data_IF_601117246272
#
_entry.id   IF_601117246272
#
_cell.length_a   1.000
_cell.length_b   1.000
_cell.length_c   1.000
_cell.angle_alpha   90.00
_cell.angle_beta   90.00
_cell.angle_gamma   90.00
#
_symmetry.space_group_name_H-M   'P 1'
#
loop_
_entity.id
_entity.type
_entity.pdbx_description
1 polymer ?
#
# COMPACT_ATOMS: atom_id res chain seq x y z
N UNK A 1 -9.99 16.26 16.86
CA UNK A 1 -9.30 15.86 15.84
C UNK A 1 -10.01 14.97 15.11
N UNK A 2 -9.71 14.57 13.47
CA UNK A 2 -10.76 13.61 12.46
C UNK A 2 -9.23 12.28 12.53
N UNK A 3 -8.62 12.25 13.40
CA UNK A 3 -7.46 11.25 13.10
C UNK A 3 -8.10 10.00 12.14
N UNK A 4 -8.16 9.42 10.88
CA UNK A 4 -9.30 8.77 10.90
C UNK A 4 -8.82 7.30 10.55
N UNK A 5 -6.91 7.43 10.73
CA UNK A 5 -6.26 6.23 10.63
C UNK A 5 -5.62 6.06 11.87
N UNK A 6 -5.00 5.17 12.91
CA UNK A 6 -4.32 4.97 13.78
C UNK A 6 -3.60 3.75 13.22
N UNK A 7 -2.33 4.06 14.05
CA UNK A 7 -1.05 2.70 13.67
C UNK A 7 -0.63 1.89 14.86
N UNK A 8 -1.10 0.64 14.70
CA UNK A 8 -0.33 -0.42 15.63
C UNK A 8 0.59 -0.80 15.51
N UNK A 9 1.63 -0.88 16.56
CA UNK A 9 2.58 -1.67 16.44
C UNK A 9 2.37 -3.17 16.73
N UNK A 10 2.87 -4.25 15.98
CA UNK A 10 2.42 -5.94 16.18
C UNK A 10 2.79 -6.01 17.47
N UNK A 11 2.60 -6.85 18.40
CA UNK A 11 3.04 -7.44 19.72
C UNK A 11 4.46 -7.39 19.42
N UNK A 12 4.87 -8.90 18.31
CA UNK A 12 6.48 -8.82 18.34
C UNK A 12 7.67 -7.35 18.02
N UNK A 13 7.26 -6.41 17.86
CA UNK A 13 7.94 -5.16 18.02
C UNK A 13 7.56 -4.94 18.88
N UNK A 14 6.70 -4.87 20.38
CA UNK A 14 6.46 -3.83 21.05
C UNK A 14 7.06 -3.81 22.13
N UNK A 15 7.43 -4.75 22.22
CA UNK A 15 8.53 -4.85 23.92
C UNK A 15 10.21 -4.20 23.62
N UNK A 16 10.28 -3.49 21.72
CA UNK A 16 11.38 -2.81 22.08
C UNK A 16 11.13 -1.53 21.12
N UNK A 17 9.78 -1.08 20.90
CA UNK A 17 9.47 0.21 20.35
C UNK A 17 9.15 0.88 21.97
N UNK A 18 9.81 2.56 20.76
CA UNK A 18 8.84 3.60 21.47
C UNK A 18 8.58 4.37 20.93
N UNK A 19 7.45 4.95 21.14
CA UNK A 19 6.85 6.54 20.59
C UNK A 19 6.81 7.40 21.55
N UNK A 20 6.52 8.03 20.87
CA UNK A 20 7.12 9.84 21.22
C UNK A 20 6.17 11.02 20.36
N UNK A 21 5.77 11.61 20.74
CA UNK A 21 4.95 12.61 20.26
C UNK A 21 5.57 13.91 20.69
N UNK A 22 6.27 14.92 19.43
CA UNK A 22 6.95 16.04 19.12
C UNK A 22 6.30 17.09 19.15
N UNK A 23 6.71 17.92 19.17
CA UNK A 23 6.09 19.75 18.56
C UNK A 23 7.22 19.85 17.26
N UNK A 24 8.55 19.35 17.50
CA UNK A 24 9.46 19.66 16.43
C UNK A 24 10.15 18.23 15.72
N UNK A 25 10.65 18.21 14.81
CA UNK A 25 11.07 17.07 14.34
C UNK A 25 12.83 17.17 13.98
N UNK A 26 13.32 16.76 14.58
CA UNK A 26 15.01 17.12 13.92
C UNK A 26 15.63 16.30 12.96
N UNK A 27 16.07 17.08 12.03
CA UNK A 27 16.22 17.12 10.54
C UNK A 27 16.99 15.38 10.54
N UNK A 28 17.50 14.82 11.57
CA UNK A 28 18.35 13.42 11.67
C UNK A 28 17.35 12.82 11.12
N UNK A 29 15.61 12.85 11.79
CA UNK A 29 15.12 11.80 11.78
C UNK A 29 13.96 11.55 10.41
N UNK A 30 13.86 12.95 9.75
CA UNK A 30 13.18 13.29 8.56
C UNK A 30 13.73 14.15 7.61
N UNK A 31 13.60 13.57 6.30
CA UNK A 31 14.29 14.36 5.42
C UNK A 31 13.50 15.53 4.66
N UNK A 32 12.14 15.13 5.22
CA UNK A 32 11.01 15.60 4.62
C UNK A 32 10.03 16.19 6.05
N UNK A 33 9.79 17.62 5.98
CA UNK A 33 9.03 18.53 7.00
C UNK A 33 7.57 18.63 6.41
N UNK A 34 6.67 18.77 7.08
CA UNK A 34 5.36 19.55 7.21
C UNK A 34 5.29 20.72 7.84
N UNK A 35 5.61 22.04 7.13
CA UNK A 35 5.75 23.16 8.22
C UNK A 35 4.76 23.16 8.98
N UNK A 36 3.43 23.13 8.37
CA UNK A 36 2.16 22.79 9.18
C UNK A 36 1.17 21.94 10.01
N UNK A 37 2.52 20.92 10.02
CA UNK A 37 2.12 19.97 11.27
C UNK A 37 1.27 20.23 12.18
N UNK A 38 0.10 19.56 12.47
CA UNK A 38 -0.47 20.13 14.16
C UNK A 38 0.22 18.87 15.04
N UNK A 39 0.37 17.97 14.40
CA UNK A 39 1.21 16.57 15.27
C UNK A 39 2.27 15.87 14.79
N UNK A 40 3.12 15.76 15.52
CA UNK A 40 4.13 14.23 14.81
C UNK A 40 4.48 13.53 15.79
N UNK A 41 4.81 12.13 15.42
CA UNK A 41 4.58 10.83 15.69
C UNK A 41 5.91 10.54 15.35
N UNK A 42 6.64 9.83 16.37
CA UNK A 42 8.14 9.69 16.09
C UNK A 42 7.88 7.96 16.59
N UNK A 43 7.66 6.62 15.87
CA UNK A 43 8.19 5.41 16.36
C UNK A 43 9.23 4.72 16.20
N UNK A 44 10.28 4.75 17.27
CA UNK A 44 11.68 3.69 16.96
C UNK A 44 11.40 2.35 17.11
N UNK A 45 12.16 1.81 16.27
CA UNK A 45 12.78 0.40 17.37
C UNK A 45 13.80 0.01 16.45
N UNK A 46 14.76 -0.81 16.68
CA UNK A 46 16.23 -1.16 16.44
C UNK A 46 16.26 -1.71 15.14
N UNK A 47 15.04 -2.46 14.21
CA UNK A 47 14.66 -2.66 12.45
C UNK A 47 14.15 -1.57 12.07
N UNK A 48 13.31 -0.70 12.71
CA UNK A 48 12.84 0.28 11.88
C UNK A 48 12.37 1.83 12.31
N UNK A 49 12.12 2.74 11.95
CA UNK A 49 11.63 4.24 12.48
C UNK A 49 10.82 4.34 11.42
N UNK A 50 9.48 5.00 11.71
CA UNK A 50 8.68 5.64 11.42
C UNK A 50 8.09 7.40 11.88
N UNK A 51 8.04 8.02 10.90
CA UNK A 51 7.67 9.62 11.62
C UNK A 51 6.62 9.77 10.66
N UNK A 52 5.44 10.18 11.48
CA UNK A 52 4.23 10.78 11.07
C UNK A 52 3.92 12.25 11.22
N UNK A 53 3.52 12.86 10.36
CA UNK A 53 3.12 14.31 10.45
C UNK A 53 2.06 14.11 9.98
N UNK A 54 1.05 15.12 10.81
CA UNK A 54 -0.24 15.13 10.84
C UNK A 54 -0.93 16.57 10.78
N UNK A 55 -2.00 16.89 9.70
CA UNK A 55 -2.58 18.00 9.71
C UNK A 55 -3.99 17.60 9.35
N UNK A 56 -4.74 18.53 10.72
CA UNK A 56 -6.06 18.30 10.55
C UNK A 56 -6.90 19.21 11.08
N UNK A 57 -7.81 19.71 9.88
CA UNK A 57 -8.52 20.66 9.40
C UNK A 57 -10.20 20.58 9.55
N UNK A 58 -11.05 21.48 9.26
CA UNK A 58 -12.29 21.04 9.58
C UNK A 58 -12.88 20.05 8.25
N UNK A 59 -12.08 19.94 7.05
CA UNK A 59 -12.48 19.27 5.95
C UNK A 59 -11.42 18.61 5.39
N UNK A 60 -10.56 18.64 5.63
CA UNK A 60 -8.91 17.89 5.38
C UNK A 60 -8.27 17.13 6.44
N UNK A 61 -8.04 15.98 6.51
CA UNK A 61 -6.88 15.23 6.87
C UNK A 61 -6.06 14.71 5.88
N UNK A 62 -4.43 15.65 6.41
CA UNK A 62 -3.66 15.30 5.94
C UNK A 62 -2.37 14.99 6.52
N UNK A 63 -1.62 13.23 5.78
CA UNK A 63 -0.74 12.65 6.97
C UNK A 63 0.28 12.47 5.74
N UNK A 64 1.68 12.87 6.28
CA UNK A 64 2.64 12.36 5.63
C UNK A 64 3.54 11.67 6.17
N UNK A 65 4.10 10.67 5.81
CA UNK A 65 5.09 9.50 6.54
C UNK A 65 6.24 9.19 5.59
N UNK A 66 7.35 8.92 6.64
CA UNK A 66 8.63 8.67 6.13
C UNK A 66 8.78 7.32 7.45
N UNK A 67 9.00 6.58 6.57
CA UNK A 67 9.97 4.69 7.26
C UNK A 67 11.12 4.86 6.81
N UNK A 68 11.67 4.41 7.53
CA UNK A 68 13.34 3.83 7.51
C UNK A 68 13.17 2.66 7.78
N UNK A 69 12.86 1.33 7.04
CA UNK A 69 13.51 0.09 7.31
C UNK A 69 14.62 -0.71 7.27
N UNK A 70 15.50 -1.20 8.42
CA UNK A 70 16.59 -1.76 8.21
C UNK A 70 16.52 -3.38 7.28
N UNK A 71 15.84 -3.97 7.78
CA UNK A 71 15.01 -5.48 7.81
C UNK A 71 13.27 -4.90 7.47
N UNK A 72 12.81 -5.89 6.45
CA UNK A 72 11.33 -6.15 6.06
C UNK A 72 10.44 -6.31 7.50
N UNK A 73 9.65 -5.31 7.94
CA UNK A 73 8.42 -5.72 8.95
C UNK A 73 7.47 -4.94 8.53
N UNK A 74 6.17 -5.29 9.46
CA UNK A 74 4.91 -5.24 8.70
C UNK A 74 4.50 -3.82 10.34
N UNK A 75 2.99 -3.26 10.32
CA UNK A 75 2.26 -2.80 11.04
C UNK A 75 0.79 -3.05 10.49
N UNK A 76 0.15 -2.39 12.11
CA UNK A 76 -1.51 -2.80 11.54
C UNK A 76 -1.93 -1.04 11.40
N UNK A 77 -3.05 -1.30 10.75
CA UNK A 77 -3.83 0.27 10.63
C UNK A 77 -5.20 -0.56 11.35
N UNK A 78 -5.37 0.86 11.93
CA UNK A 78 -7.00 0.64 12.36
C UNK A 78 -7.85 2.08 11.43
N UNK A 79 -8.84 1.66 10.54
CA UNK A 79 -9.17 2.77 10.04
C UNK A 79 -10.99 2.89 10.96
N UNK A 80 -11.16 4.03 11.38
CA UNK A 80 -12.31 4.23 12.25
C UNK A 80 -13.11 5.02 11.57
N UNK A 81 -12.97 5.65 10.45
CA UNK A 81 -14.26 6.37 9.57
C UNK A 81 -14.07 5.56 8.05
N UNK A 82 -15.00 5.82 7.95
CA UNK A 82 -15.61 5.23 5.97
C UNK A 82 -15.33 6.60 5.24
N UNK A 83 -14.57 6.32 4.58
CA UNK A 83 -13.56 7.29 3.44
C UNK A 83 -12.82 7.22 2.61
N UNK A 84 -12.61 8.29 1.88
CA UNK A 84 -12.09 7.81 0.61
C UNK A 84 -10.49 8.64 0.82
N UNK A 85 -9.34 7.86 0.27
CA UNK A 85 -8.28 8.36 1.01
C UNK A 85 -7.01 8.77 -0.93
N UNK A 86 -6.76 9.44 -0.98
CA UNK A 86 -5.87 9.94 -2.00
C UNK A 86 -4.21 9.62 -1.22
N UNK A 87 -3.68 8.36 -1.83
CA UNK A 87 -2.53 7.66 -1.43
C UNK A 87 -1.51 7.88 -2.62
N UNK A 88 -0.81 8.79 -2.08
CA UNK A 88 0.76 8.81 -2.91
C UNK A 88 2.03 8.36 -2.45
N UNK A 89 2.60 6.79 -3.17
CA UNK A 89 3.87 6.98 -2.37
C UNK A 89 4.69 7.52 -3.59
N UNK A 90 5.95 8.29 -2.85
CA UNK A 90 7.10 9.25 -3.28
C UNK A 90 8.04 8.47 -3.47
N UNK A 91 8.38 7.68 -2.69
CA UNK A 91 9.88 6.14 -2.26
C UNK A 91 9.43 5.12 -1.83
N UNK A 92 10.08 3.93 -2.56
CA UNK A 92 10.09 2.79 -1.96
C UNK A 92 8.36 2.20 -2.34
N UNK A 93 7.92 1.41 -1.90
CA UNK A 93 6.45 0.94 -1.75
C UNK A 93 5.74 0.86 -0.41
N UNK A 94 4.41 1.05 -1.22
CA UNK A 94 3.40 1.10 -0.25
C UNK A 94 2.37 -0.36 -0.69
N UNK A 95 2.40 -1.55 0.44
CA UNK A 95 1.49 -2.36 0.24
C UNK A 95 0.54 -2.42 1.59
N UNK A 96 -0.89 -2.58 1.10
CA UNK A 96 -1.65 -2.52 2.33
C UNK A 96 -2.64 -4.24 1.85
N UNK A 97 -2.98 -4.94 3.03
CA UNK A 97 -3.15 -5.80 3.08
C UNK A 97 -4.40 -5.94 4.16
N UNK A 98 -5.47 -6.94 3.82
CA UNK A 98 -6.40 -7.25 5.19
C UNK A 98 -5.44 -7.54 6.16
N UNK A 99 -6.32 -7.53 7.24
CA UNK A 99 -5.68 -7.96 8.76
C UNK A 99 -4.84 -9.04 8.55
N UNK A 100 -3.98 -9.04 9.43
CA UNK A 100 -3.51 -10.35 9.12
C UNK A 100 -2.86 -11.35 7.83
N UNK A 101 -3.36 -10.80 6.88
CA UNK A 101 -3.07 -11.53 5.80
C UNK A 101 -1.76 -10.60 4.71
N UNK A 102 -0.75 -10.65 4.88
CA UNK A 102 0.19 -10.31 4.17
C UNK A 102 0.76 -10.56 3.09
N UNK A 103 -0.10 -11.88 2.49
CA UNK A 103 0.29 -12.15 1.06
C UNK A 103 -1.05 -11.66 -0.11
N UNK A 104 -2.06 -10.87 1.04
CA UNK A 104 -3.17 -9.92 -0.21
C UNK A 104 -3.22 -8.35 -0.04
N UNK A 105 -2.61 -8.15 -1.76
CA UNK A 105 -2.26 -7.08 -1.73
C UNK A 105 -4.07 -6.16 -1.93
N UNK A 106 -4.28 -5.55 -1.13
CA UNK A 106 -5.15 -4.45 -1.28
C UNK A 106 -5.00 -3.14 -2.41
N UNK A 107 -3.86 -3.12 -1.74
CA UNK A 107 -3.22 -1.58 -2.82
C UNK A 107 -1.65 -1.85 -2.95
N UNK A 108 -1.22 -1.90 -4.01
CA UNK A 108 0.47 -2.04 -4.07
C UNK A 108 0.47 -0.47 -4.80
N UNK A 109 1.48 -0.02 -4.49
CA UNK A 109 1.93 1.41 -5.05
C UNK A 109 4.01 1.36 -4.92
N UNK A 110 3.86 1.17 -6.13
CA UNK A 110 5.44 1.32 -6.45
C UNK A 110 6.06 2.95 -6.24
N UNK A 111 7.15 3.32 -6.38
CA UNK A 111 7.68 3.91 -6.82
C UNK A 111 6.92 5.29 -7.96
N UNK A 112 6.79 6.16 -7.44
CA UNK A 112 6.07 7.32 -7.82
C UNK A 112 4.88 7.03 -8.30
N UNK A 113 3.69 6.03 -7.72
CA UNK A 113 2.50 6.32 -8.21
C UNK A 113 1.76 6.26 -6.79
N UNK A 114 0.05 6.47 -7.17
CA UNK A 114 -0.63 7.29 -6.31
C UNK A 114 -2.09 5.97 -6.74
N UNK A 115 -3.02 6.19 -5.92
CA UNK A 115 -4.20 5.51 -6.12
C UNK A 115 -5.49 6.16 -5.52
N UNK A 116 -6.94 6.30 -5.58
CA UNK A 116 -7.48 6.89 -4.43
C UNK A 116 -8.55 5.54 -4.18
N UNK A 117 -9.07 5.24 -3.12
CA UNK A 117 -9.58 4.25 -2.13
C UNK A 117 -10.62 4.71 -1.58
N UNK A 118 -11.71 3.75 -1.29
CA UNK A 118 -12.43 3.71 -0.06
C UNK A 118 -12.31 2.60 0.50
N UNK A 119 -12.51 3.32 1.64
CA UNK A 119 -11.94 2.05 3.33
C UNK A 119 -13.05 2.47 4.16
N UNK A 120 -14.03 1.46 4.59
CA UNK A 120 -14.19 1.43 5.78
C UNK A 120 -14.11 1.43 6.97
N UNK A 121 -14.65 1.36 8.16
CA UNK A 121 -13.83 1.34 9.73
C UNK A 121 -13.32 -0.29 9.40
N UNK A 122 -12.10 -0.45 9.21
CA UNK A 122 -11.25 -2.33 9.54
C UNK A 122 -10.09 -1.70 10.13
N UNK A 123 -9.59 -3.10 10.08
CA UNK A 123 -8.02 -3.25 10.84
C UNK A 123 -7.70 -3.85 9.35
N UNK A 124 -6.19 -3.41 9.15
CA UNK A 124 -5.48 -3.56 8.11
C UNK A 124 -4.01 -3.66 8.23
N UNK A 125 -3.19 -4.76 7.67
CA UNK A 125 -2.04 -4.56 7.32
C UNK A 125 -1.20 -3.75 7.08
N UNK A 126 0.30 -3.41 7.26
CA UNK A 126 1.18 -2.61 5.61
C UNK A 126 2.11 -2.98 5.88
N UNK A 127 2.93 -3.57 4.81
CA UNK A 127 4.50 -4.10 5.22
C UNK A 127 5.25 -3.35 4.44
N UNK A 128 6.39 -3.16 4.89
CA UNK A 128 7.26 -2.18 4.23
C UNK A 128 8.81 -3.44 4.37
N UNK A 129 9.22 -3.48 2.60
CA UNK A 129 10.75 -3.97 2.74
C UNK A 129 11.92 -3.17 3.45
N UNK A 130 12.98 -3.29 3.15
CA UNK A 130 13.99 -2.53 3.45
C UNK A 130 14.64 -1.39 2.67
N UNK A 131 14.97 -0.53 3.58
CA UNK A 131 14.92 0.88 2.59
C UNK A 131 14.08 2.19 3.42
N UNK A 132 13.88 3.51 2.53
CA UNK A 132 13.13 4.19 2.81
C UNK A 132 11.95 4.00 1.76
N UNK A 133 10.80 4.80 2.82
CA UNK A 133 9.86 4.71 2.37
C UNK A 133 8.81 5.75 2.49
N UNK A 134 8.32 6.86 1.27
CA UNK A 134 7.43 8.12 1.54
C UNK A 134 6.52 7.94 0.93
N UNK A 135 5.45 8.06 2.01
CA UNK A 135 3.74 8.28 1.46
C UNK A 135 3.58 9.76 1.86
N UNK A 136 2.36 9.91 1.24
CA UNK A 136 1.40 10.85 1.77
C UNK A 136 0.01 10.49 1.52
N UNK A 137 -0.81 10.69 2.03
CA UNK A 137 -2.25 10.38 2.46
C UNK A 137 -3.37 11.62 2.66
N UNK A 138 -3.97 11.89 2.12
CA UNK A 138 -5.05 12.96 2.72
C UNK A 138 -6.42 12.28 2.63
N UNK A 139 -6.94 12.27 3.13
CA UNK A 139 -8.77 12.73 3.30
C UNK A 139 -9.22 13.75 3.07
N UNK A 140 -10.41 14.03 2.37
CA UNK A 140 -11.75 15.37 2.33
C UNK A 140 -12.71 14.91 2.94
N UNK A 141 -12.98 16.26 3.96
CA UNK A 141 -14.73 15.38 3.95
C UNK A 141 -15.66 14.70 3.36
N UNK A 142 -16.47 14.50 3.59
CA UNK A 142 -17.75 13.72 2.49
C UNK A 142 -18.66 14.89 2.15
N UNK A 143 -19.02 16.15 2.84
CA UNK A 143 -19.40 17.43 2.54
C UNK A 143 -19.25 18.15 1.85
N UNK A 144 -17.42 17.87 1.59
CA UNK A 144 -16.54 18.58 0.17
C UNK A 144 -16.66 18.04 -1.26
N UNK A 145 -16.97 16.71 -0.56
CA UNK A 145 -16.45 15.80 -2.24
C UNK A 145 -18.03 15.38 -2.52
N UNK A 146 -18.98 15.71 -2.47
CA UNK A 146 -20.76 15.91 -2.45
C UNK A 146 -21.09 16.88 -3.21
N UNK A 147 -20.23 18.04 -3.27
CA UNK A 147 -20.96 19.45 -3.43
C UNK A 147 -20.90 19.76 -5.44
N UNK A 148 -20.31 18.63 -5.82
CA UNK A 148 -19.81 18.73 -7.46
C UNK A 148 -20.70 17.23 -7.92
N UNK A 149 -21.26 16.16 -7.30
CA UNK A 149 -21.08 14.74 -7.96
C UNK A 149 -21.67 14.37 -9.46
N UNK A 150 -21.97 15.51 -9.87
CA UNK A 150 -22.73 15.70 -11.09
C UNK A 150 -21.64 15.61 -12.32
N UNK A 151 -20.51 15.45 -12.20
CA UNK A 151 -19.14 16.00 -12.94
C UNK A 151 -17.88 15.37 -12.48
N UNK A 152 -18.13 13.80 -12.73
CA UNK A 152 -16.33 13.16 -12.79
C UNK A 152 -16.82 12.24 -13.49
N UNK A 153 -15.55 11.34 -13.43
CA UNK A 153 -15.54 9.88 -14.04
C UNK A 153 -16.15 8.47 -13.56
N UNK A 154 -17.02 7.73 -14.48
CA UNK A 154 -17.46 6.96 -13.70
C UNK A 154 -17.13 6.18 -12.51
N UNK A 155 -15.74 5.86 -12.32
CA UNK A 155 -15.20 5.27 -11.27
C UNK A 155 -14.83 5.93 -9.80
N UNK A 156 -14.69 7.32 -10.22
CA UNK A 156 -14.78 7.75 -9.04
C UNK A 156 -16.45 8.40 -8.54
N UNK A 157 -17.21 8.60 -9.20
CA UNK A 157 -19.05 8.04 -8.86
C UNK A 157 -19.22 6.78 -7.75
N UNK A 158 -18.47 5.58 -8.42
CA UNK A 158 -18.40 4.28 -7.55
C UNK A 158 -18.03 4.29 -6.85
N UNK A 159 -16.98 4.67 -6.32
CA UNK A 159 -15.97 4.98 -4.78
C UNK A 159 -16.92 6.37 -4.02
N UNK A 160 -17.62 6.95 -4.48
CA UNK A 160 -18.39 8.09 -3.60
C UNK A 160 -19.67 7.35 -3.29
N UNK A 161 -20.22 6.71 -4.28
CA UNK A 161 -21.55 6.22 -3.93
C UNK A 161 -20.94 5.15 -3.00
N UNK A 162 -20.56 4.23 -2.94
CA UNK A 162 -19.57 3.21 -1.53
C UNK A 162 -19.53 4.49 -0.55
N UNK A 163 -18.99 5.45 -0.28
CA UNK A 163 -18.90 5.91 0.83
C UNK A 163 -20.28 6.42 1.64
N UNK A 164 -20.87 7.27 0.56
CA UNK A 164 -22.52 7.26 0.68
C UNK A 164 -23.41 6.28 1.40
N UNK A 165 -22.87 4.58 0.94
CA UNK A 165 -24.08 3.44 1.15
C UNK A 165 -23.02 2.85 2.73
N UNK A 166 -22.03 3.90 2.94
CA UNK A 166 -21.42 3.39 4.28
C UNK A 166 -20.93 1.87 4.06
N UNK A 167 -20.71 1.46 2.98
CA UNK A 167 -20.50 0.06 2.14
C UNK A 167 -19.05 -0.70 3.16
N UNK A 168 -19.35 -1.38 3.59
CA UNK A 168 -18.54 -2.79 4.74
C UNK A 168 -17.47 -3.16 3.72
N UNK A 169 -17.39 -3.40 2.02
CA UNK A 169 -16.21 -3.28 1.28
C UNK A 169 -15.43 -1.94 0.86
N UNK A 170 -13.87 -2.65 1.19
CA UNK A 170 -13.37 -1.58 0.54
C UNK A 170 -13.10 -1.42 -1.21
N UNK A 171 -12.75 -0.58 -1.87
CA UNK A 171 -12.53 -0.26 -3.05
C UNK A 171 -11.70 0.57 -3.63
N UNK A 172 -10.66 0.01 -4.42
CA UNK A 172 -9.50 1.25 -5.21
C UNK A 172 -9.83 1.01 -6.24
N UNK A 173 -9.57 2.48 -6.57
CA UNK A 173 -9.11 2.77 -8.23
C UNK A 173 -7.85 1.88 -8.68
N UNK A 174 -7.76 2.28 -10.07
CA UNK A 174 -6.55 2.16 -11.05
C UNK A 174 -5.22 3.13 -10.36
N UNK A 175 -4.26 2.06 -9.92
CA UNK A 175 -2.91 3.36 -9.65
C UNK A 175 -2.92 3.27 -10.84
N UNK A 176 -2.10 5.25 -10.50
CA UNK A 176 -1.66 6.12 -11.82
C UNK A 176 -0.24 6.55 -11.34
N UNK A 177 0.39 6.39 -12.72
CA UNK A 177 1.50 7.23 -12.64
C UNK A 177 1.95 9.05 -12.16
N UNK A 178 2.89 9.15 -11.19
CA UNK A 178 2.63 10.36 -10.22
C UNK A 178 3.78 11.14 -11.32
N UNK A 179 2.90 11.67 -12.24
CA UNK A 179 3.47 12.56 -13.42
C UNK A 179 3.82 14.16 -12.99
N UNK A 180 4.81 14.62 -13.57
CA UNK A 180 5.29 15.92 -13.41
C UNK A 180 4.46 16.78 -12.58
N UNK A 181 3.13 16.94 -13.28
CA UNK A 181 1.98 18.31 -13.20
C UNK A 181 2.13 17.86 -11.16
N UNK A 182 1.15 16.58 -11.10
CA UNK A 182 0.74 15.98 -9.74
C UNK A 182 1.83 16.18 -8.92
N UNK A 183 2.78 15.87 -9.19
CA UNK A 183 4.63 15.83 -8.36
C UNK A 183 4.56 17.11 -7.82
N UNK A 184 4.10 18.39 -9.18
CA UNK A 184 4.68 19.74 -8.73
C UNK A 184 3.47 20.04 -7.62
N UNK A 185 2.11 19.95 -8.15
CA UNK A 185 0.97 20.26 -7.14
C UNK A 185 1.15 20.05 -5.03
N UNK A 186 1.59 18.60 -5.16
CA UNK A 186 1.86 17.88 -4.15
C UNK A 186 2.86 18.36 -3.28
N UNK A 187 4.21 18.53 -4.81
CA UNK A 187 5.13 19.73 -3.69
C UNK A 187 4.94 20.90 -2.99
N UNK A 188 3.75 21.48 -3.90
CA UNK A 188 3.22 23.04 -3.40
C UNK A 188 2.79 22.92 -2.37
N UNK A 189 1.76 21.83 -2.37
CA UNK A 189 1.13 21.70 -0.66
C UNK A 189 1.80 21.78 0.17
N UNK A 190 2.42 20.58 0.16
CA UNK A 190 3.64 20.44 1.55
C UNK A 190 4.69 21.52 1.87
N UNK A 191 4.84 22.55 1.16
CA UNK A 191 5.87 23.76 1.42
C UNK A 191 5.01 24.73 1.41
N UNK A 192 3.62 24.43 1.58
CA UNK A 192 2.91 25.95 1.83
C UNK A 192 3.74 26.51 3.45
N UNK A 193 4.05 27.65 3.53
CA UNK A 193 4.89 28.09 5.09
C UNK A 193 3.84 28.51 5.98
N UNK A 194 4.18 27.41 7.15
CA UNK A 194 3.27 28.04 8.39
C UNK A 194 3.27 29.34 8.46
N UNK A 195 1.86 29.77 9.15
CA UNK A 195 1.41 31.29 9.22
C UNK A 195 1.98 31.69 10.55
N UNK A 196 2.07 33.03 11.09
CA UNK A 196 1.72 33.09 12.01
C UNK A 196 0.42 32.49 13.17
N UNK A 197 -0.53 32.82 12.19
CA UNK A 197 -1.61 32.57 13.06
C UNK A 197 -2.17 31.17 11.97
N UNK A 198 -2.52 30.40 12.33
CA UNK A 198 -3.49 29.42 11.16
C UNK A 198 -4.67 30.11 11.53
N UNK A 199 -5.37 30.53 10.48
CA UNK A 199 -6.76 31.28 10.37
C UNK A 199 -7.41 30.82 8.94
N UNK A 200 -9.01 31.09 8.98
CA UNK A 200 -9.69 30.78 7.47
C UNK A 200 -8.64 31.30 6.11
N UNK A 201 -7.69 32.04 5.88
CA UNK A 201 -7.15 32.20 4.80
C UNK A 201 -5.99 30.93 4.49
N UNK A 202 -5.30 30.94 5.74
CA UNK A 202 -4.29 29.30 5.78
C UNK A 202 -5.32 28.56 5.22
N UNK A 203 -6.63 28.32 5.25
CA UNK A 203 -7.09 26.73 5.69
C UNK A 203 -7.90 26.72 4.19
N UNK A 204 -8.25 28.17 3.67
CA UNK A 204 -8.45 28.41 2.52
C UNK A 204 -7.26 28.00 1.21
N UNK A 205 -6.71 28.46 1.31
CA UNK A 205 -4.96 28.68 0.80
C UNK A 205 -4.99 26.35 0.52
N UNK A 206 -5.03 25.77 1.87
CA UNK A 206 -4.70 24.63 1.62
C UNK A 206 -5.92 23.95 0.88
N UNK A 207 -7.13 24.34 1.28
CA UNK A 207 -8.41 23.72 0.26
C UNK A 207 -8.15 24.10 -1.16
N UNK A 208 -7.56 24.91 -1.66
CA UNK A 208 -7.28 25.50 -2.86
C UNK A 208 -6.73 24.21 -3.54
N UNK A 209 -5.57 24.13 -2.51
CA UNK A 209 -4.15 23.35 -3.36
C UNK A 209 -4.59 21.77 -3.27
N UNK A 210 -5.26 21.42 -2.51
CA UNK A 210 -5.79 20.27 -2.35
C UNK A 210 -7.13 19.65 -3.38
N UNK A 211 -7.67 20.26 -3.79
CA UNK A 211 -9.02 21.29 -4.77
C UNK A 211 -8.27 21.17 -6.21
N UNK A 212 -7.07 21.30 -6.34
CA UNK A 212 -6.28 21.12 -7.42
C UNK A 212 -6.03 19.95 -7.94
N UNK A 213 -5.27 19.40 -6.94
CA UNK A 213 -4.77 17.36 -6.60
C UNK A 213 -5.91 16.60 -7.22
N UNK A 214 -7.58 17.02 -6.46
CA UNK A 214 -8.37 16.11 -6.31
C UNK A 214 -8.36 16.30 -8.21
N UNK A 215 -8.41 17.48 -8.55
CA UNK A 215 -9.05 17.59 -9.81
C UNK A 215 -8.32 16.96 -11.50
N UNK A 216 -7.03 16.98 -10.63
CA UNK A 216 -5.96 16.17 -11.55
C UNK A 216 -6.18 15.15 -11.87
N UNK A 217 -6.25 14.42 -10.53
CA UNK A 217 -6.38 13.11 -10.43
C UNK A 217 -8.02 12.47 -10.92
N UNK A 218 -8.67 13.05 -10.85
CA UNK A 218 -10.23 12.90 -11.17
C UNK A 218 -9.60 12.57 -12.88
N UNK A 219 -9.21 14.23 -13.56
CA UNK A 219 -8.90 14.19 -15.53
C UNK A 219 -8.18 13.04 -15.41
N UNK A 220 -7.41 12.46 -14.46
CA UNK A 220 -6.43 11.70 -14.86
C UNK A 220 -7.22 10.11 -14.96
N UNK A 221 -8.10 10.10 -14.11
CA UNK A 221 -9.32 8.76 -14.27
C UNK A 221 -9.99 8.71 -15.19
N UNK A 222 -10.24 10.39 -15.88
CA UNK A 222 -11.01 10.15 -16.78
C UNK A 222 -10.54 9.99 -18.12
N UNK A 223 -9.09 10.10 -18.43
CA UNK A 223 -8.33 9.64 -19.05
C UNK A 223 -7.60 8.14 -19.19
N UNK A 224 -8.25 7.45 -18.20
CA UNK A 224 -8.17 6.21 -18.42
C UNK A 224 -9.24 5.59 -19.82
N UNK A 225 -8.70 4.69 -20.54
CA UNK A 225 -9.59 4.04 -21.41
C UNK A 225 -9.92 2.62 -21.30
N UNK A 226 -10.73 1.85 -21.99
CA UNK A 226 -11.82 0.50 -21.62
C UNK A 226 -10.80 -0.34 -21.53
N UNK A 227 -9.99 -0.04 -22.22
CA UNK A 227 -8.34 -1.29 -22.30
C UNK A 227 -7.85 -0.79 -21.30
N UNK A 228 -7.45 0.03 -20.57
CA UNK A 228 -6.71 0.40 -18.86
C UNK A 228 -7.45 -0.10 -17.99
N UNK A 229 -8.96 -0.02 -18.04
CA UNK A 229 -9.91 -0.53 -16.91
C UNK A 229 -9.88 -2.20 -17.01
N UNK A 230 -10.05 -2.33 -18.46
CA UNK A 230 -10.38 -4.28 -18.30
C UNK A 230 -8.61 -4.55 -17.86
N UNK A 231 -7.42 -3.81 -17.98
CA UNK A 231 -6.54 -4.27 -17.56
C UNK A 231 -6.27 -4.03 -15.97
N UNK A 232 -6.67 -3.00 -15.69
CA UNK A 232 -6.80 -2.92 -13.58
C UNK A 232 -7.63 -4.31 -13.64
N UNK A 233 -8.93 -4.24 -13.75
CA UNK A 233 -9.70 -5.44 -13.56
C UNK A 233 -8.90 -7.06 -13.58
N UNK A 234 -8.47 -7.14 -14.44
CA UNK A 234 -7.62 -8.28 -14.99
C UNK A 234 -6.54 -8.70 -13.82
N UNK A 235 -5.91 -7.53 -13.65
CA UNK A 235 -4.83 -7.63 -12.51
C UNK A 235 -5.04 -7.93 -11.22
N UNK A 236 -6.08 -7.30 -10.68
CA UNK A 236 -6.95 -7.77 -9.43
C UNK A 236 -7.62 -9.15 -9.70
N UNK A 237 -7.98 -9.80 -10.66
CA UNK A 237 -7.91 -11.33 -11.23
C UNK A 237 -7.53 -12.10 -10.74
N UNK A 238 -6.47 -11.85 -11.71
CA UNK A 238 -4.76 -13.07 -11.43
C UNK A 238 -4.68 -12.59 -10.19
N UNK A 239 -4.34 -12.19 -9.01
CA UNK A 239 -3.73 -12.01 -8.02
C UNK A 239 -4.91 -12.69 -6.97
N UNK A 240 -6.36 -12.57 -6.92
CA UNK A 240 -6.95 -13.49 -6.54
C UNK A 240 -7.36 -14.71 -6.65
N UNK A 241 -7.14 -14.92 -7.88
CA UNK A 241 -6.80 -16.33 -8.57
C UNK A 241 -5.45 -17.25 -7.96
N UNK A 242 -4.66 -16.34 -8.23
CA UNK A 242 -3.09 -16.96 -7.51
C UNK A 242 -3.24 -17.30 -6.08
N UNK A 243 -4.14 -16.43 -5.33
CA UNK A 243 -4.21 -16.35 -3.42
C UNK A 243 -5.05 -17.62 -3.48
N UNK A 244 -6.19 -17.81 -4.13
CA UNK A 244 -7.09 -19.32 -4.04
C UNK A 244 -6.28 -20.26 -4.05
N UNK A 245 -5.49 -20.39 -5.70
CA UNK A 245 -5.22 -21.85 -5.92
C UNK A 245 -3.67 -22.10 -4.88
N UNK A 246 -2.86 -20.74 -4.27
CA UNK A 246 -1.97 -20.95 -3.21
C UNK A 246 -2.63 -21.73 -2.27
N UNK A 247 -3.74 -21.26 -1.28
CA UNK A 247 -4.16 -21.78 -0.33
C UNK A 247 -4.76 -23.14 -0.64
N UNK A 248 -5.60 -23.52 -1.61
CA UNK A 248 -5.35 -25.19 -1.98
C UNK A 248 -4.59 -25.74 -2.25
N UNK A 249 -3.41 -25.60 -2.16
CA UNK A 249 -2.18 -25.56 -2.79
C UNK A 249 -1.88 -26.12 -4.25
N UNK A 250 -2.31 -25.28 -5.24
CA UNK A 250 -2.63 -26.07 -6.44
C UNK A 250 -1.51 -24.87 -7.13
N UNK A 251 -0.52 -25.46 -8.00
CA UNK A 251 0.34 -25.14 -8.64
C UNK A 251 -0.17 -24.66 -9.77
N UNK A 252 0.51 -22.62 -9.42
CA UNK A 252 -0.28 -22.27 -10.61
C UNK A 252 1.51 -21.66 -11.65
N UNK A 253 1.27 -21.36 -12.50
CA UNK A 253 2.06 -21.39 -13.20
C UNK A 253 2.02 -20.02 -14.48
N UNK A 254 2.65 -19.17 -15.04
CA UNK A 254 2.49 -18.00 -16.17
C UNK A 254 1.10 -18.74 -17.65
N UNK A 255 1.90 -20.24 -17.47
CA UNK A 255 1.18 -21.00 -18.82
C UNK A 255 -0.51 -21.19 -18.62
N UNK A 256 -0.82 -21.93 -16.88
CA UNK A 256 -2.06 -22.15 -16.64
C UNK A 256 -3.14 -20.73 -16.41
N UNK A 257 -2.12 -19.70 -15.95
CA UNK A 257 -3.14 -18.40 -15.65
C UNK A 257 -3.29 -17.92 -17.43
N UNK A 258 -2.13 -18.01 -18.12
CA UNK A 258 -2.52 -17.75 -19.91
C UNK A 258 -3.50 -18.33 -20.25
N UNK A 259 -3.84 -19.67 -19.59
CA UNK A 259 -4.84 -20.35 -20.09
C UNK A 259 -6.38 -20.24 -19.39
N UNK A 260 -6.28 -19.91 -18.52
CA UNK A 260 -7.23 -19.76 -17.48
C UNK A 260 -8.05 -18.18 -17.57
N UNK A 261 -7.29 -17.06 -18.19
CA UNK A 261 -8.02 -16.04 -18.86
C UNK A 261 -7.56 -15.89 -20.00
N UNK A 262 -7.52 -16.75 -20.63
CA UNK A 262 -7.81 -16.76 -21.77
C UNK A 262 -6.69 -15.38 -22.83
N UNK A 263 -5.73 -14.94 -22.42
CA UNK A 263 -4.61 -14.44 -22.75
C UNK A 263 -3.24 -14.80 -22.67
N UNK A 264 -2.70 -13.61 -23.23
CA UNK A 264 -1.51 -14.07 -23.45
C UNK A 264 -0.36 -14.23 -22.75
N UNK A 265 0.78 -14.72 -22.14
CA UNK A 265 1.58 -14.60 -21.25
C UNK A 265 2.27 -13.32 -21.46
N UNK A 266 2.87 -12.66 -22.30
CA UNK A 266 3.34 -11.04 -22.65
C UNK A 266 2.30 -10.31 -22.12
N UNK A 267 0.96 -10.74 -22.64
CA UNK A 267 0.18 -9.51 -22.06
C UNK A 267 -0.32 -9.52 -20.21
N UNK A 268 -0.50 -10.56 -19.96
CA UNK A 268 -0.40 -10.95 -18.54
C UNK A 268 0.62 -10.00 -17.79
N UNK A 269 1.65 -10.53 -18.20
CA UNK A 269 3.52 -10.10 -17.72
C UNK A 269 3.35 -8.38 -18.04
N UNK A 270 2.92 -8.12 -18.86
CA UNK A 270 2.99 -6.29 -19.17
C UNK A 270 1.86 -5.63 -17.89
N UNK A 271 0.59 -6.53 -18.10
CA UNK A 271 -0.33 -6.08 -16.55
C UNK A 271 -0.01 -5.83 -15.29
N UNK A 272 0.64 -7.62 -15.18
CA UNK A 272 1.76 -7.40 -13.88
C UNK A 272 2.24 -6.36 -13.35
N UNK A 273 3.47 -6.45 -14.63
CA UNK A 273 4.40 -5.27 -14.36
C UNK A 273 3.81 -3.62 -14.09
N UNK A 274 3.18 -3.39 -15.13
CA UNK A 274 2.33 -2.33 -15.05
C UNK A 274 1.67 -1.92 -13.66
N UNK A 275 0.73 -2.69 -12.90
CA UNK A 275 -0.10 -2.14 -11.88
C UNK A 275 0.74 -2.46 -10.32
N UNK A 276 1.50 -4.01 -10.49
CA UNK A 276 2.65 -3.95 -9.38
C UNK A 276 3.84 -4.09 -9.34
N UNK A 277 4.52 -3.25 -10.36
CA UNK A 277 6.04 -3.16 -10.56
C UNK A 277 6.91 -4.37 -10.68
N UNK A 278 6.05 -5.09 -10.61
CA UNK A 278 7.36 -6.67 -10.93
C UNK A 278 6.70 -7.67 -11.89
N UNK A 279 7.59 -8.34 -12.47
CA UNK A 279 7.44 -9.76 -13.52
C UNK A 279 6.31 -10.71 -12.93
N UNK A 280 5.61 -11.34 -13.57
CA UNK A 280 4.50 -12.28 -13.00
C UNK A 280 5.55 -13.34 -12.64
N UNK A 281 6.19 -13.74 -13.39
CA UNK A 281 7.11 -14.48 -12.69
C UNK A 281 7.68 -14.66 -11.27
N UNK A 282 8.46 -13.83 -11.12
CA UNK A 282 9.17 -13.07 -9.77
C UNK A 282 8.01 -12.99 -8.83
N UNK A 283 6.99 -12.26 -9.29
CA UNK A 283 5.66 -12.51 -8.43
C UNK A 283 5.62 -14.20 -7.57
N UNK A 284 5.20 -14.79 -9.02
CA UNK A 284 4.53 -16.14 -8.34
C UNK A 284 5.65 -16.98 -7.75
N UNK A 285 7.46 -16.48 -7.93
CA UNK A 285 8.29 -17.34 -7.60
C UNK A 285 8.08 -17.01 -6.04
N UNK A 286 8.33 -15.34 -5.88
CA UNK A 286 7.92 -14.74 -4.51
C UNK A 286 7.30 -15.66 -3.21
N UNK A 287 5.54 -15.32 -3.98
CA UNK A 287 4.31 -16.18 -2.90
C UNK A 287 5.08 -17.88 -2.69
N UNK A 288 5.62 -18.24 -3.66
CA UNK A 288 5.78 -19.96 -3.73
C UNK A 288 7.21 -20.18 -2.43
N UNK A 289 7.67 -18.88 -2.52
CA UNK A 289 9.03 -18.91 -1.64
C UNK A 289 8.36 -18.24 0.13
N UNK A 290 7.64 -17.71 0.11
CA UNK A 290 7.21 -17.50 1.33
C UNK A 290 6.04 -18.42 1.74
N UNK A 291 5.56 -19.14 1.13
CA UNK A 291 4.57 -20.24 1.78
C UNK A 291 5.54 -21.38 2.35
N UNK A 292 6.36 -21.67 1.10
CA UNK A 292 7.65 -22.57 1.70
C UNK A 292 8.33 -22.27 3.40
N UNK A 293 8.77 -20.78 3.26
CA UNK A 293 9.41 -20.73 4.41
C UNK A 293 7.97 -20.54 5.83
N UNK A 294 6.37 -20.22 5.34
CA UNK A 294 5.58 -20.34 6.31
C UNK A 294 5.68 -22.14 6.57
N UNK A 295 5.35 -23.20 5.41
CA UNK A 295 5.61 -24.21 6.13
C UNK A 295 6.41 -25.10 6.48
N UNK A 296 7.82 -24.60 6.34
CA UNK A 296 8.81 -25.00 7.19
C UNK A 296 8.83 -24.48 8.83
N UNK A 297 8.23 -23.55 9.04
CA UNK A 297 8.08 -22.75 10.19
C UNK A 297 7.61 -23.49 11.05
N UNK A 298 6.10 -24.13 10.41
CA UNK A 298 4.84 -24.85 10.88
C UNK A 298 5.59 -26.54 11.18
N UNK A 299 7.04 -26.51 10.93
CA UNK A 299 7.68 -28.25 11.37
C UNK A 299 7.75 -29.23 9.63
N UNK A 300 7.01 -28.79 8.66
CA UNK A 300 7.37 -29.57 8.00
C UNK A 300 8.68 -30.12 7.38
N UNK A 301 8.98 -30.67 6.62
CA UNK A 301 10.26 -31.10 6.08
C UNK A 301 10.23 -30.92 4.87
N UNK A 302 11.80 -30.20 4.80
CA UNK A 302 11.85 -29.87 2.86
C UNK A 302 11.44 -30.87 1.83
N UNK A 303 11.78 -32.16 2.15
CA UNK A 303 11.38 -33.29 1.61
C UNK A 303 9.55 -33.23 1.09
N UNK A 304 8.98 -32.71 1.81
CA UNK A 304 7.50 -32.51 1.97
C UNK A 304 7.14 -30.85 1.17
N UNK A 305 8.03 -30.18 1.28
CA UNK A 305 7.36 -29.07 1.03
C UNK A 305 7.94 -28.52 -0.30
N UNK A 306 8.65 -28.79 -1.31
CA UNK A 306 9.09 -28.64 -2.22
C UNK A 306 8.00 -28.88 -3.48
N UNK A 307 7.13 -30.18 -3.60
CA UNK A 307 5.72 -29.98 -4.45
C UNK A 307 4.50 -29.24 -4.08
N UNK A 308 4.26 -29.18 -2.79
CA UNK A 308 3.30 -28.18 -1.77
C UNK A 308 3.45 -26.82 -2.97
N UNK A 309 5.05 -26.45 -2.57
CA UNK A 309 5.20 -25.12 -3.62
C UNK A 309 5.04 -25.21 -5.00
N UNK A 310 5.18 -26.42 -5.80
CA UNK A 310 5.24 -26.56 -6.98
C UNK A 310 6.91 -26.38 -7.76
N UNK A 311 7.72 -27.04 -7.11
CA UNK A 311 8.91 -27.42 -7.80
C UNK A 311 8.69 -28.77 -8.23
N UNK A 312 9.58 -29.85 -9.13
CA UNK A 312 9.99 -30.33 -9.79
C UNK A 312 10.47 -31.53 -9.41
N UNK A 313 11.48 -30.68 -8.51
CA UNK A 313 12.40 -31.10 -7.77
C UNK A 313 13.11 -31.16 -6.39
N UNK A 314 13.68 -31.38 -5.22
CA UNK A 314 13.87 -30.98 -4.25
C UNK A 314 15.08 -29.99 -4.16
N UNK A 315 16.12 -30.52 -5.31
CA UNK A 315 17.37 -29.67 -5.90
C UNK A 315 17.04 -28.13 -6.34
N UNK A 316 15.78 -27.91 -7.43
CA UNK A 316 15.67 -26.78 -7.70
C UNK A 316 15.27 -26.02 -6.84
N UNK A 317 14.47 -26.73 -5.79
CA UNK A 317 13.53 -25.86 -4.61
C UNK A 317 14.92 -25.31 -3.53
N UNK A 318 15.66 -26.12 -3.42
CA UNK A 318 16.58 -25.98 -2.29
C UNK A 318 17.40 -24.52 -2.59
N UNK A 319 17.16 -24.56 -4.13
CA UNK A 319 18.57 -23.66 -5.12
C UNK A 319 18.20 -22.17 -5.30
N UNK A 320 16.70 -22.07 -5.33
CA UNK A 320 15.56 -21.14 -5.15
C UNK A 320 15.11 -20.88 -3.85
N UNK A 321 14.98 -21.49 -3.16
CA UNK A 321 14.92 -20.96 -1.65
C UNK A 321 15.90 -20.27 -0.68
N UNK A 322 17.37 -20.96 -1.09
CA UNK A 322 18.55 -20.53 -0.53
C UNK A 322 19.04 -18.91 -1.58
N UNK A 323 18.82 -18.79 -2.80
CA UNK A 323 18.71 -17.60 -3.36
C UNK A 323 18.24 -16.74 -2.65
N UNK A 324 16.95 -16.61 -1.99
CA UNK A 324 15.88 -15.88 -2.05
C UNK A 324 16.05 -15.25 -0.88
N UNK A 325 16.08 -16.65 0.13
CA UNK A 325 16.16 -16.22 1.73
C UNK A 325 17.40 -15.97 2.48
N UNK A 326 18.98 -16.76 1.41
CA UNK A 326 20.05 -16.35 2.06
C UNK A 326 20.40 -17.52 2.80
N UNK A 327 19.82 -18.64 3.22
CA UNK A 327 19.75 -19.71 4.09
C UNK A 327 19.38 -21.10 3.32
N UNK A 328 19.55 -22.21 3.63
CA UNK A 328 18.88 -23.24 3.52
C UNK A 328 17.46 -23.70 3.67
N UNK A 329 16.73 -24.68 3.20
CA UNK A 329 15.06 -25.08 3.56
C UNK A 329 15.38 -25.67 5.43
N UNK A 330 16.42 -26.24 5.07
CA UNK A 330 16.92 -26.99 6.53
C UNK A 330 16.95 -26.44 7.62
N UNK A 331 17.42 -25.09 7.40
CA UNK A 331 17.87 -24.11 8.10
C UNK A 331 16.93 -23.36 8.87
N UNK A 332 15.47 -23.04 8.62
CA UNK A 332 14.63 -23.17 8.82
C UNK A 332 13.08 -23.83 9.77
N UNK A 333 13.42 -24.94 9.32
CA UNK A 333 13.01 -25.88 10.32
C UNK A 333 13.27 -26.57 11.87
N UNK A 334 15.04 -25.78 12.25
CA UNK A 334 15.33 -25.80 13.44
C UNK A 334 15.27 -24.84 14.48
N UNK A 335 14.49 -24.35 13.89
CA UNK A 335 14.11 -22.97 15.25
C UNK A 335 12.65 -23.54 16.11
N UNK A 336 12.49 -24.68 16.48
CA UNK A 336 11.46 -25.28 17.48
C UNK A 336 12.02 -26.70 18.17
N UNK A 337 13.41 -26.09 18.54
CA UNK A 337 13.89 -26.49 20.29
C UNK A 337 13.88 -25.47 21.23
#
# INVERSE_FOLDING_TARGET
MRQPVTIHIPLCYEAQTKCFQESRISSDFCSFKLPYAHSIELIRHPQFSIVLQYYDAMDIFLCVAEIRAKEPFYIHLQTVLPDIYWIFNLKGTYQLHPYGQLEQDIIHLTNKQYTIAYTPPQWLSCSFASGTHRYIYFSVSKACLHRNENHGPSLFKQILQKQEQTAISHQTLPSLSLHKRLDRELQALLQIPLPDTIDITFESHLSLSVGKIIRITKADLAGLNGEDLSSHQLAIEMHQYLEENLSKDLITSVNELSYYFETSRQRLNRIHQTHFGSDLRSYINQIRMEKAKYLLEEGLKPSDVWMKVGYQDIFAFSKAFKKYFGKAPSDCSKIRE
#
